data_IF_212893698677
#
_entry.id   IF_212893698677
#
_cell.length_a   1.000
_cell.length_b   1.000
_cell.length_c   1.000
_cell.angle_alpha   90.00
_cell.angle_beta   90.00
_cell.angle_gamma   90.00
#
_symmetry.space_group_name_H-M   'P 1'
#
loop_
_entity.id
_entity.type
_entity.pdbx_description
1 polymer ?
#
# COMPACT_ATOMS: atom_id res chain seq x y z
N UNK A 1 24.10 3.28 62.19
CA UNK A 1 23.93 3.15 60.90
C UNK A 1 22.92 3.30 60.27
N UNK A 2 23.40 3.85 58.88
CA UNK A 2 23.02 4.27 58.03
C UNK A 2 22.23 3.53 56.96
N UNK A 3 21.61 3.58 56.87
CA UNK A 3 21.35 2.74 55.37
C UNK A 3 21.01 3.39 54.34
N UNK A 4 21.82 3.45 53.32
CA UNK A 4 21.27 4.36 51.84
C UNK A 4 21.14 2.79 51.00
N UNK A 5 19.51 3.34 50.70
CA UNK A 5 19.08 2.85 49.77
C UNK A 5 19.15 3.33 48.55
N UNK A 6 19.87 3.00 47.93
CA UNK A 6 20.25 3.02 46.38
C UNK A 6 18.87 3.12 45.72
N UNK A 7 17.79 3.55 44.75
CA UNK A 7 17.19 3.58 44.33
C UNK A 7 17.60 3.28 42.97
N UNK A 8 16.87 2.37 42.45
CA UNK A 8 17.64 1.92 41.31
C UNK A 8 16.55 2.45 40.19
N UNK A 9 16.28 3.96 39.10
CA UNK A 9 15.50 4.13 38.63
C UNK A 9 15.38 3.35 37.13
N UNK A 10 14.81 2.29 37.35
CA UNK A 10 14.69 1.31 35.87
C UNK A 10 13.89 2.25 35.00
N UNK A 11 14.79 3.10 34.26
CA UNK A 11 13.86 3.97 32.85
C UNK A 11 13.73 3.14 32.07
N UNK A 12 12.72 2.37 31.71
CA UNK A 12 12.26 1.56 30.68
C UNK A 12 12.34 2.55 29.47
N UNK A 13 13.22 1.86 28.46
CA UNK A 13 13.36 2.63 26.92
C UNK A 13 12.30 1.97 26.17
N UNK A 14 11.57 2.98 25.70
CA UNK A 14 10.37 2.82 24.87
C UNK A 14 11.13 2.70 23.70
N UNK A 15 11.45 1.28 23.31
CA UNK A 15 11.73 1.74 21.57
C UNK A 15 10.36 1.55 20.77
N UNK A 16 10.08 2.55 20.09
CA UNK A 16 9.00 2.75 19.33
C UNK A 16 9.63 2.85 18.24
N UNK A 17 9.10 1.52 17.68
CA UNK A 17 8.79 1.10 16.54
C UNK A 17 8.25 1.87 15.65
N UNK A 18 8.44 2.60 14.37
CA UNK A 18 7.17 3.10 14.07
C UNK A 18 7.11 2.21 12.53
N UNK A 19 5.89 2.51 12.34
CA UNK A 19 5.44 1.62 10.98
C UNK A 19 6.22 2.43 9.51
N UNK A 20 6.74 1.79 9.12
CA UNK A 20 7.29 1.79 7.91
C UNK A 20 6.26 1.30 6.70
N UNK A 21 5.25 2.30 6.66
CA UNK A 21 4.10 2.15 5.87
C UNK A 21 4.94 2.56 4.19
N UNK A 22 6.17 3.44 3.89
CA UNK A 22 6.56 3.65 3.15
C UNK A 22 7.54 2.54 2.60
N UNK A 23 7.91 2.13 3.83
CA UNK A 23 9.10 0.93 2.71
C UNK A 23 8.68 -0.41 2.82
N UNK A 24 7.19 -0.76 2.84
CA UNK A 24 6.82 -1.79 2.43
C UNK A 24 7.02 -2.35 1.02
N UNK A 25 7.63 -1.39 -0.24
CA UNK A 25 7.94 -1.89 -1.22
C UNK A 25 9.33 -1.93 -1.48
N UNK A 26 10.20 -1.64 -0.11
CA UNK A 26 11.69 -1.63 -0.74
C UNK A 26 12.31 -2.86 -0.76
N UNK A 27 11.96 -3.40 -2.26
CA UNK A 27 12.16 -4.66 -2.42
C UNK A 27 13.03 -4.55 -3.78
N UNK A 28 14.54 -5.20 -3.55
CA UNK A 28 15.22 -5.26 -4.97
C UNK A 28 14.42 -6.21 -6.39
N UNK A 29 14.96 -5.45 -7.42
CA UNK A 29 14.31 -5.80 -8.49
C UNK A 29 14.27 -7.40 -8.57
N UNK A 30 15.42 -7.98 -8.36
CA UNK A 30 15.23 -9.39 -8.66
C UNK A 30 14.45 -9.99 -7.81
N UNK A 31 13.65 -9.69 -7.10
CA UNK A 31 13.14 -10.23 -5.89
C UNK A 31 11.75 -9.99 -6.59
N UNK A 32 11.51 -9.07 -7.25
CA UNK A 32 10.38 -8.90 -8.29
C UNK A 32 9.48 -9.78 -8.39
N UNK A 33 7.83 -10.18 -8.62
CA UNK A 33 7.20 -10.85 -9.26
C UNK A 33 6.75 -9.82 -10.65
N UNK A 34 7.11 -11.24 -11.50
CA UNK A 34 6.69 -10.79 -12.78
C UNK A 34 5.75 -9.95 -13.13
N UNK A 35 5.11 -8.93 -14.34
CA UNK A 35 4.08 -8.40 -14.31
C UNK A 35 2.86 -9.38 -14.80
N UNK A 36 3.54 -10.16 -15.68
CA UNK A 36 2.15 -11.26 -15.62
C UNK A 36 1.70 -11.97 -13.96
N UNK A 37 2.39 -12.41 -12.96
CA UNK A 37 1.55 -12.42 -12.03
C UNK A 37 0.81 -11.47 -11.45
N UNK A 38 1.21 -10.33 -11.27
CA UNK A 38 0.39 -9.12 -11.51
C UNK A 38 -0.91 -9.43 -11.99
N UNK A 39 -0.65 -9.60 -13.08
CA UNK A 39 -2.30 -9.38 -13.80
C UNK A 39 -3.06 -10.74 -13.86
N UNK A 40 -2.49 -11.87 -13.34
CA UNK A 40 -2.87 -12.79 -12.73
C UNK A 40 -3.41 -12.87 -11.44
N UNK A 41 -3.17 -12.43 -10.37
CA UNK A 41 -3.52 -11.57 -9.32
C UNK A 41 -5.26 -10.36 -9.68
N UNK A 42 -4.60 -9.78 -10.90
CA UNK A 42 -6.44 -8.76 -10.85
C UNK A 42 -7.56 -9.75 -11.47
N UNK A 43 -7.07 -10.70 -12.07
CA UNK A 43 -8.07 -11.57 -12.64
C UNK A 43 -8.46 -12.43 -11.58
N UNK A 44 -7.87 -12.72 -10.78
CA UNK A 44 -8.26 -13.55 -9.98
C UNK A 44 -9.43 -12.89 -9.08
N UNK A 45 -9.13 -11.47 -9.09
CA UNK A 45 -9.79 -10.61 -7.91
C UNK A 45 -10.87 -10.33 -8.83
N UNK A 46 -11.02 -10.75 -10.23
CA UNK A 46 -12.10 -10.08 -10.82
C UNK A 46 -12.10 -8.46 -11.26
N UNK A 47 -10.82 -7.96 -11.09
CA UNK A 47 -10.88 -6.61 -11.73
C UNK A 47 -10.04 -6.95 -13.39
N UNK A 48 -10.76 -5.90 -13.52
CA UNK A 48 -9.77 -5.61 -15.03
C UNK A 48 -8.98 -4.05 -15.41
N UNK A 49 -7.92 -5.18 -15.47
CA UNK A 49 -6.68 -4.07 -15.38
C UNK A 49 -6.39 -3.09 -16.22
N UNK A 50 -6.25 -1.75 -16.06
CA UNK A 50 -6.50 -0.88 -17.14
C UNK A 50 -4.74 -0.46 -17.79
N UNK A 51 -4.14 -0.24 -16.09
CA UNK A 51 -2.71 -0.27 -16.31
C UNK A 51 -1.69 -0.93 -14.83
N UNK A 52 -0.95 -1.43 -15.52
CA UNK A 52 0.13 -1.71 -14.25
C UNK A 52 1.21 -0.82 -14.14
N UNK A 53 1.97 -0.24 -13.12
CA UNK A 53 2.75 0.63 -13.38
C UNK A 53 3.42 0.47 -12.12
N UNK A 54 4.42 1.14 -11.96
CA UNK A 54 5.58 0.93 -10.32
C UNK A 54 5.43 2.64 -10.40
N UNK A 55 5.24 2.47 -8.67
CA UNK A 55 4.68 3.60 -8.08
C UNK A 55 5.60 3.89 -6.90
N UNK A 56 6.99 4.10 -6.06
CA UNK A 56 7.01 4.20 -4.84
C UNK A 56 7.62 2.94 -4.86
N UNK A 57 8.03 2.55 -5.41
CA UNK A 57 8.94 0.85 -5.55
C UNK A 57 8.13 -0.37 -5.71
N UNK A 58 6.67 0.09 -5.69
CA UNK A 58 5.09 -0.79 -5.12
C UNK A 58 5.07 -1.16 -6.97
N UNK A 59 4.17 -2.23 -6.97
CA UNK A 59 3.43 -2.16 -8.09
C UNK A 59 2.09 -1.71 -7.72
N UNK A 60 1.38 -1.06 -8.67
CA UNK A 60 0.08 -0.23 -8.82
C UNK A 60 -1.02 -0.27 -9.93
N UNK A 61 -2.09 -1.06 -9.39
CA UNK A 61 -2.65 -1.75 -10.52
C UNK A 61 -3.97 -0.43 -10.45
N UNK A 62 -4.29 -0.08 -11.64
CA UNK A 62 -5.46 0.78 -12.16
C UNK A 62 -6.33 0.15 -13.12
N UNK A 63 -7.89 -0.27 -12.65
CA UNK A 63 -8.59 -0.42 -13.43
C UNK A 63 -10.22 -0.70 -12.73
N UNK A 64 -10.66 -1.27 -12.92
CA UNK A 64 -12.18 -1.35 -12.33
C UNK A 64 -12.22 -3.14 -11.47
N UNK A 65 -13.19 -2.87 -10.92
CA UNK A 65 -13.67 -3.95 -9.96
C UNK A 65 -14.29 -4.87 -10.62
N UNK A 66 -14.95 -6.10 -10.25
CA UNK A 66 -16.22 -6.32 -10.68
C UNK A 66 -17.57 -6.20 -10.79
N UNK A 67 -17.69 -4.96 -9.93
CA UNK A 67 -18.92 -3.81 -10.28
C UNK A 67 -18.77 -2.89 -10.85
N UNK A 68 -17.29 -2.80 -11.97
CA UNK A 68 -17.09 -1.52 -12.81
C UNK A 68 -16.93 -0.45 -11.68
N UNK A 69 -16.63 -0.91 -10.84
CA UNK A 69 -16.25 0.24 -9.61
C UNK A 69 -14.62 0.67 -9.70
N UNK A 70 -14.17 2.23 -9.89
CA UNK A 70 -12.82 2.78 -10.38
C UNK A 70 -11.69 1.86 -8.85
N UNK A 71 -10.75 1.68 -9.29
CA UNK A 71 -9.41 1.24 -8.12
C UNK A 71 -8.52 1.38 -8.47
N UNK A 72 -7.86 1.68 -7.74
CA UNK A 72 -6.06 1.89 -7.55
C UNK A 72 -5.70 0.39 -6.55
N UNK A 73 -4.79 -0.34 -6.86
CA UNK A 73 -4.20 -1.33 -5.86
C UNK A 73 -2.82 -1.23 -6.13
N UNK A 74 -2.36 -1.18 -4.84
CA UNK A 74 -0.95 -0.84 -4.59
C UNK A 74 -0.52 -2.41 -3.90
N UNK A 75 0.50 -2.74 -4.20
CA UNK A 75 0.63 -4.61 -4.37
C UNK A 75 2.52 -4.37 -3.80
N UNK A 76 2.75 -5.50 -3.03
CA UNK A 76 4.09 -5.38 -2.73
C UNK A 76 4.74 -5.99 -4.03
N UNK A 77 5.43 -5.91 -4.37
CA UNK A 77 6.48 -6.28 -5.71
C UNK A 77 6.94 -7.83 -5.49
N UNK A 78 7.42 -7.95 -4.34
CA UNK A 78 7.88 -9.36 -4.02
C UNK A 78 6.95 -11.03 -3.91
N UNK A 79 5.84 -10.16 -3.43
CA UNK A 79 4.86 -10.97 -2.64
C UNK A 79 3.35 -10.97 -3.50
N UNK A 80 3.16 -9.40 -3.80
CA UNK A 80 1.78 -9.20 -4.40
C UNK A 80 0.77 -9.06 -3.57
N UNK A 81 1.47 -9.40 -2.15
CA UNK A 81 0.35 -8.35 -1.08
C UNK A 81 0.10 -7.84 -1.17
N UNK A 82 -1.85 -6.84 -0.98
CA UNK A 82 -1.73 -6.00 -1.30
C UNK A 82 -1.91 -4.85 0.20
N UNK A 83 -0.96 -3.97 0.00
CA UNK A 83 -0.48 -3.06 0.80
C UNK A 83 -1.28 -1.96 0.91
N UNK A 84 -2.61 -1.22 -0.09
CA UNK A 84 -3.34 -0.47 -0.40
C UNK A 84 -4.17 -0.71 -1.30
N UNK A 85 -5.21 0.07 -1.14
CA UNK A 85 -6.76 0.11 -2.07
C UNK A 85 -7.53 1.24 -1.78
N UNK A 86 -7.42 1.88 -2.88
CA UNK A 86 -8.73 2.63 -3.24
C UNK A 86 -9.23 3.22 -4.38
N UNK A 87 -10.89 3.06 -4.07
CA UNK A 87 -11.60 3.49 -5.23
C UNK A 87 -12.05 5.01 -5.58
N UNK A 88 -12.31 5.30 -6.41
CA UNK A 88 -12.23 6.80 -7.07
C UNK A 88 -13.84 6.61 -7.31
N UNK A 89 -14.42 7.98 -6.94
CA UNK A 89 -15.38 8.10 -7.12
C UNK A 89 -16.17 8.79 -8.08
N UNK A 90 -16.77 8.24 -8.73
CA UNK A 90 -16.71 8.56 -10.03
C UNK A 90 -17.33 9.85 -10.36
N UNK A 91 -18.37 10.59 -8.86
CA UNK A 91 -18.88 12.19 -9.08
C UNK A 91 -17.94 12.61 -9.36
N UNK A 92 -16.53 12.53 -8.99
CA UNK A 92 -15.91 14.01 -8.51
C UNK A 92 -15.49 14.09 -10.43
N UNK A 93 -15.20 13.43 -11.31
CA UNK A 93 -15.75 14.15 -12.37
C UNK A 93 -16.22 14.66 -12.71
N UNK A 94 -16.92 14.31 -12.39
CA UNK A 94 -18.35 15.46 -12.85
C UNK A 94 -18.43 16.66 -12.39
N UNK A 95 -18.11 16.78 -11.82
CA UNK A 95 -18.03 18.14 -11.22
C UNK A 95 -17.20 19.20 -11.93
N UNK A 96 -17.17 18.54 -12.39
CA UNK A 96 -16.47 18.95 -13.16
C UNK A 96 -16.36 19.83 -14.13
N UNK A 97 -16.91 19.40 -13.48
CA UNK A 97 -17.27 19.69 -14.01
C UNK A 97 -18.20 20.49 -14.47
N UNK A 98 -18.23 20.47 -14.58
CA UNK A 98 -18.78 20.86 -14.44
C UNK A 98 -18.83 21.84 -14.98
N UNK A 99 -18.53 21.49 -14.99
CA UNK A 99 -18.76 22.04 -15.42
C UNK A 99 -19.53 22.39 -15.92
N UNK A 100 -19.42 22.49 -15.76
CA UNK A 100 -19.60 22.67 -16.51
C UNK A 100 -19.84 23.70 -16.61
N UNK A 101 -19.68 23.02 -16.96
CA UNK A 101 -20.19 23.98 -16.96
C UNK A 101 -20.37 24.93 -17.55
#
# INVERSE_FOLDING_TARGET
MKRTISLLTLTALLAATTAQAEDRCAVAMKNWQPREAVARLAADNGWTVRRIKIDDGCYEVTGTDANGKKLDVKLHPGTLAIIGRSYKENEHEEHEDHKDK
#
